data_IF_979427647205
#
_entry.id   IF_979427647205
#
_cell.length_a   1.000
_cell.length_b   1.000
_cell.length_c   1.000
_cell.angle_alpha   90.00
_cell.angle_beta   90.00
_cell.angle_gamma   90.00
#
_symmetry.space_group_name_H-M   'P 1'
#
loop_
_entity.id
_entity.type
_entity.pdbx_description
1 polymer ?
#
# COMPACT_ATOMS: atom_id res chain seq x y z
N UNK A 1 -48.45 -28.08 -35.17
CA UNK A 1 -48.16 -28.78 -33.49
C UNK A 1 -46.66 -29.48 -34.13
N UNK A 2 -46.20 -29.16 -33.17
CA UNK A 2 -45.39 -28.70 -31.73
C UNK A 2 -44.27 -28.25 -31.76
N UNK A 3 -43.25 -27.06 -31.59
CA UNK A 3 -42.71 -26.93 -30.42
C UNK A 3 -41.60 -27.44 -30.13
N UNK A 4 -40.43 -26.77 -30.43
CA UNK A 4 -39.02 -26.63 -30.65
C UNK A 4 -38.41 -25.52 -28.98
N UNK A 5 -38.40 -26.02 -27.94
CA UNK A 5 -38.52 -24.83 -26.91
C UNK A 5 -36.77 -25.40 -26.74
N UNK A 6 -36.10 -23.87 -27.22
CA UNK A 6 -34.59 -23.49 -26.76
C UNK A 6 -34.82 -22.78 -25.49
N UNK A 7 -33.81 -23.90 -25.17
CA UNK A 7 -33.64 -23.68 -23.24
C UNK A 7 -32.68 -22.27 -23.21
N UNK A 8 -33.26 -21.08 -22.99
CA UNK A 8 -32.46 -19.70 -22.82
C UNK A 8 -32.06 -19.79 -21.50
N UNK A 9 -30.71 -20.75 -20.94
CA UNK A 9 -30.85 -20.89 -19.37
C UNK A 9 -29.44 -21.33 -18.97
N UNK A 10 -28.50 -20.47 -19.91
CA UNK A 10 -26.90 -20.65 -20.00
C UNK A 10 -25.53 -19.61 -20.01
N UNK A 11 -26.26 -18.36 -19.93
CA UNK A 11 -25.92 -17.08 -20.09
C UNK A 11 -25.13 -16.12 -18.40
N UNK A 12 -26.45 -16.58 -17.53
CA UNK A 12 -26.10 -16.46 -16.30
C UNK A 12 -24.71 -16.78 -15.34
N UNK A 13 -24.46 -17.89 -16.21
CA UNK A 13 -23.11 -18.91 -14.94
C UNK A 13 -22.18 -18.29 -15.76
N UNK A 14 -21.82 -17.38 -16.56
CA UNK A 14 -20.36 -16.82 -17.24
C UNK A 14 -20.19 -15.28 -16.44
N UNK A 15 -20.70 -14.94 -16.12
CA UNK A 15 -20.75 -13.47 -15.36
C UNK A 15 -20.22 -14.00 -13.81
N UNK A 16 -20.95 -15.06 -13.36
CA UNK A 16 -20.37 -15.08 -11.53
C UNK A 16 -18.98 -15.61 -11.66
N UNK A 17 -18.26 -16.13 -12.83
CA UNK A 17 -17.15 -17.16 -12.84
C UNK A 17 -16.28 -15.83 -13.16
N UNK A 18 -16.58 -14.55 -13.90
CA UNK A 18 -15.89 -13.63 -13.78
C UNK A 18 -15.16 -12.90 -12.54
N UNK A 19 -16.01 -12.59 -11.70
CA UNK A 19 -16.21 -12.08 -10.31
C UNK A 19 -14.96 -12.85 -9.46
N UNK A 20 -15.07 -14.48 -9.60
CA UNK A 20 -14.20 -15.21 -8.99
C UNK A 20 -12.62 -15.29 -9.19
N UNK A 21 -12.40 -14.53 -10.26
CA UNK A 21 -10.90 -14.29 -11.09
C UNK A 21 -10.47 -13.14 -10.66
N UNK A 22 -11.44 -12.47 -9.68
CA UNK A 22 -10.45 -11.25 -9.32
C UNK A 22 -9.57 -11.98 -8.25
N UNK A 23 -8.03 -11.47 -8.48
CA UNK A 23 -7.21 -12.13 -7.19
C UNK A 23 -7.79 -10.99 -6.02
N UNK A 24 -8.72 -11.77 -5.09
CA UNK A 24 -8.41 -11.26 -3.42
C UNK A 24 -7.10 -10.96 -3.66
N UNK A 25 -6.59 -9.27 -3.62
CA UNK A 25 -5.75 -8.77 -2.89
C UNK A 25 -6.08 -9.67 -1.21
N UNK A 26 -5.19 -10.16 -1.33
CA UNK A 26 -5.42 -11.42 -0.02
C UNK A 26 -3.97 -10.12 0.69
N UNK A 27 -5.39 -9.11 1.64
CA UNK A 27 -4.76 -8.47 2.39
C UNK A 27 -3.92 -9.61 2.99
N UNK A 28 -2.51 -8.98 2.81
CA UNK A 28 -1.78 -9.78 4.00
C UNK A 28 -1.96 -9.38 4.91
N UNK A 29 -2.38 -10.83 6.06
CA UNK A 29 -2.22 -10.73 6.70
C UNK A 29 -1.34 -10.04 7.46
N UNK A 30 -1.41 -8.84 8.33
CA UNK A 30 -0.15 -8.69 8.82
C UNK A 30 0.00 -9.19 9.97
N UNK A 31 0.64 -9.97 9.39
CA UNK A 31 1.33 -10.86 10.62
C UNK A 31 2.18 -9.73 11.63
N UNK A 32 1.45 -9.51 12.98
CA UNK A 32 1.49 -8.63 13.41
C UNK A 32 3.08 -9.27 14.59
N UNK A 33 4.02 -9.34 13.98
CA UNK A 33 5.48 -9.35 14.09
C UNK A 33 5.81 -7.92 15.31
N UNK A 34 5.15 -8.22 16.60
CA UNK A 34 5.68 -8.03 17.79
C UNK A 34 6.51 -7.11 18.24
N UNK A 35 7.35 -6.08 17.24
CA UNK A 35 8.06 -4.80 16.93
C UNK A 35 7.90 -3.96 16.10
N UNK A 36 6.51 -3.77 16.11
CA UNK A 36 5.50 -3.25 15.23
C UNK A 36 5.85 -1.65 15.22
N UNK A 37 6.94 -1.11 15.01
CA UNK A 37 7.25 0.57 15.11
C UNK A 37 6.55 1.23 14.10
N UNK A 38 5.30 1.79 13.89
CA UNK A 38 4.98 2.15 13.23
C UNK A 38 5.68 3.83 12.72
N UNK A 39 6.02 4.37 11.46
CA UNK A 39 6.70 5.15 11.36
C UNK A 39 6.59 6.64 12.50
N UNK A 40 5.24 6.31 12.41
CA UNK A 40 4.59 7.52 12.99
C UNK A 40 5.45 7.86 14.69
N UNK A 41 6.05 6.67 15.32
CA UNK A 41 6.69 6.92 15.90
C UNK A 41 7.91 6.26 16.47
N UNK A 42 8.65 6.00 15.38
CA UNK A 42 10.02 5.89 15.28
C UNK A 42 11.12 6.50 15.16
N UNK A 43 11.95 6.35 16.24
CA UNK A 43 12.97 6.91 15.99
C UNK A 43 14.01 7.17 14.89
N UNK A 44 14.66 8.34 14.50
CA UNK A 44 15.76 8.45 13.41
C UNK A 44 16.44 7.13 13.50
N UNK A 45 17.01 7.29 14.88
CA UNK A 45 18.11 5.69 15.05
C UNK A 45 17.73 4.31 14.71
N UNK A 46 16.60 3.85 15.27
CA UNK A 46 15.93 3.12 14.89
C UNK A 46 15.46 2.77 13.14
N UNK A 47 15.00 3.40 12.54
CA UNK A 47 14.95 3.74 11.31
C UNK A 47 16.23 3.16 10.59
N UNK A 48 16.95 3.65 10.95
CA UNK A 48 18.27 3.65 10.14
C UNK A 48 19.19 1.75 10.51
N UNK A 49 18.15 1.38 11.70
CA UNK A 49 18.10 0.10 11.69
C UNK A 49 18.07 -0.72 10.66
N UNK A 50 16.91 -0.69 10.91
CA UNK A 50 15.63 -1.35 9.56
C UNK A 50 16.28 -1.77 8.66
N UNK A 51 15.96 -3.42 8.12
CA UNK A 51 16.37 -3.65 6.64
C UNK A 51 15.37 -2.85 5.63
N UNK A 52 16.12 -2.56 4.56
CA UNK A 52 15.50 -2.10 3.27
C UNK A 52 13.95 -2.53 2.90
N UNK A 53 13.46 -3.94 2.75
CA UNK A 53 12.19 -4.01 2.78
C UNK A 53 11.50 -3.72 4.13
N UNK A 54 11.67 -3.86 5.20
CA UNK A 54 11.18 -3.33 6.53
C UNK A 54 10.31 -1.83 6.36
N UNK A 55 11.79 -0.91 5.85
CA UNK A 55 11.52 0.38 5.87
C UNK A 55 10.68 0.83 4.33
N UNK A 56 10.57 -0.13 3.26
CA UNK A 56 9.61 0.11 2.53
C UNK A 56 7.97 -0.19 2.82
N UNK A 57 7.53 -1.28 4.28
CA UNK A 57 6.67 -1.16 4.81
C UNK A 57 6.39 -0.51 5.46
N UNK A 58 6.84 0.14 6.28
CA UNK A 58 6.65 0.93 7.05
C UNK A 58 6.31 2.37 6.31
N UNK A 59 6.62 2.95 5.16
CA UNK A 59 6.58 3.80 4.07
C UNK A 59 5.12 3.59 3.68
N UNK A 60 5.03 2.13 3.45
CA UNK A 60 3.37 1.96 2.41
C UNK A 60 2.50 2.07 3.54
N UNK A 61 2.45 1.64 4.84
CA UNK A 61 1.72 1.61 5.95
C UNK A 61 1.61 3.57 6.19
N UNK A 62 2.42 4.19 6.57
CA UNK A 62 2.42 6.40 6.63
C UNK A 62 1.29 6.07 5.52
N UNK A 63 1.99 6.22 4.31
CA UNK A 63 0.75 6.35 2.91
C UNK A 63 -0.48 5.80 3.14
N UNK A 64 -0.96 4.54 3.86
CA UNK A 64 -2.34 3.86 3.90
C UNK A 64 -2.78 4.63 4.62
N UNK A 65 -2.32 4.76 5.55
CA UNK A 65 -2.88 5.74 7.05
C UNK A 65 -3.09 7.18 6.58
N UNK A 66 -2.59 8.20 6.06
CA UNK A 66 -2.14 9.73 5.88
C UNK A 66 -2.85 9.81 4.17
N UNK A 67 -3.33 8.33 3.77
CA UNK A 67 -3.97 8.69 2.32
C UNK A 67 -3.21 9.69 1.27
N UNK A 68 -1.77 9.59 1.43
CA UNK A 68 -0.69 10.50 0.69
C UNK A 68 -1.26 9.84 -1.31
N UNK A 69 -0.36 10.79 -1.46
CA UNK A 69 -0.55 11.14 -3.23
C UNK A 69 -0.52 9.20 -3.82
N UNK A 70 -1.11 8.82 -4.35
CA UNK A 70 -1.23 7.63 -5.36
C UNK A 70 0.15 7.84 -6.55
N UNK A 71 0.91 8.84 -6.57
CA UNK A 71 1.66 9.03 -7.48
C UNK A 71 3.51 8.71 -7.23
N UNK A 72 3.21 8.99 -5.69
CA UNK A 72 4.31 8.25 -5.31
C UNK A 72 4.59 6.86 -4.45
N UNK A 73 5.80 5.75 -4.39
CA UNK A 73 5.52 5.28 -4.70
C UNK A 73 5.85 4.35 -2.82
N UNK A 74 5.54 3.57 -2.62
CA UNK A 74 6.74 3.67 -0.78
C UNK A 74 7.95 3.55 -1.04
N UNK A 75 8.40 2.87 -1.91
CA UNK A 75 9.62 2.47 -2.15
C UNK A 75 10.62 4.20 -2.61
N UNK A 76 9.84 5.08 -3.22
CA UNK A 76 10.44 5.97 -2.73
C UNK A 76 10.05 7.13 -1.98
N UNK A 77 9.27 6.97 -1.16
CA UNK A 77 8.98 7.50 0.27
C UNK A 77 10.16 7.15 1.11
N UNK A 78 10.38 5.58 0.94
CA UNK A 78 11.65 5.08 1.94
C UNK A 78 13.29 5.66 1.43
N UNK A 79 13.11 5.54 0.04
CA UNK A 79 14.70 6.26 -0.72
C UNK A 79 14.36 7.70 -0.12
N UNK A 80 13.40 8.83 0.07
CA UNK A 80 13.54 9.92 0.48
C UNK A 80 13.74 10.37 1.90
N UNK A 81 13.83 9.36 2.88
CA UNK A 81 13.67 9.46 4.52
C UNK A 81 15.09 8.78 4.58
N UNK A 82 15.67 7.81 3.61
CA UNK A 82 16.99 7.44 3.78
C UNK A 82 18.19 8.72 2.98
N UNK A 83 17.51 9.63 2.30
CA UNK A 83 18.41 10.61 1.56
C UNK A 83 18.14 11.70 2.79
N UNK A 84 17.36 11.78 2.89
CA UNK A 84 17.02 13.17 3.72
C UNK A 84 17.50 12.95 5.33
N UNK A 85 18.66 13.10 5.52
CA UNK A 85 19.41 12.77 6.37
C UNK A 85 18.78 14.11 8.03
N UNK A 86 17.87 15.07 7.50
CA UNK A 86 17.51 16.10 8.49
C UNK A 86 17.50 15.50 9.64
N UNK A 87 18.02 16.41 10.76
CA UNK A 87 17.78 16.44 12.18
C UNK A 87 16.00 15.88 12.19
N UNK A 88 15.75 14.75 12.51
CA UNK A 88 14.46 15.25 12.82
C UNK A 88 13.19 13.55 13.04
N UNK A 89 12.00 13.26 13.61
CA UNK A 89 11.77 12.48 13.33
C UNK A 89 11.45 11.74 12.15
N UNK A 90 11.49 10.54 11.83
CA UNK A 90 10.82 9.79 10.63
C UNK A 90 9.75 10.14 10.12
N UNK A 91 8.47 10.53 10.82
CA UNK A 91 7.57 11.32 10.48
C UNK A 91 7.23 11.99 10.34
N UNK A 92 8.25 13.34 10.99
CA UNK A 92 8.44 15.07 10.26
C UNK A 92 8.89 14.70 8.78
N UNK A 93 9.86 14.20 8.74
CA UNK A 93 10.40 13.44 7.18
C UNK A 93 9.49 13.20 6.33
N UNK A 94 9.22 12.64 6.46
CA UNK A 94 8.07 11.86 5.82
C UNK A 94 6.72 12.99 5.04
N UNK A 95 6.00 13.81 6.26
CA UNK A 95 5.24 14.75 5.82
C UNK A 95 6.21 15.80 4.53
N UNK A 96 7.57 16.09 4.68
CA UNK A 96 8.40 16.88 4.02
C UNK A 96 8.61 16.11 2.80
N UNK A 97 8.59 15.01 2.87
CA UNK A 97 9.06 14.27 1.21
C UNK A 97 7.54 14.13 0.59
N UNK A 98 6.49 13.96 0.89
CA UNK A 98 5.21 13.67 0.48
C UNK A 98 4.47 15.55 0.25
N UNK A 99 5.03 16.43 0.95
CA UNK A 99 4.78 17.91 1.04
C UNK A 99 5.59 18.40 -0.64
N UNK A 100 6.43 17.93 -0.54
CA UNK A 100 7.81 18.19 -1.86
C UNK A 100 7.16 17.65 -3.23
N UNK A 101 6.71 16.83 -3.47
CA UNK A 101 6.00 16.37 -4.29
C UNK A 101 4.76 17.09 -4.65
N UNK A 102 4.33 17.37 -3.43
CA UNK A 102 2.87 18.09 -4.10
C UNK A 102 2.97 19.83 -4.78
N UNK A 103 4.12 20.72 -3.97
CA UNK A 103 4.90 21.71 -4.60
C UNK A 103 4.89 21.74 -6.05
N UNK A 104 5.93 20.60 -6.61
CA UNK A 104 6.62 20.66 -7.89
C UNK A 104 5.51 19.88 -9.01
N UNK A 105 4.33 19.68 -8.38
CA UNK A 105 2.98 19.63 -9.59
C UNK A 105 2.26 21.35 -9.80
#
# INVERSE_FOLDING_TARGET
MTGRVHRTGAVAGALLALLAAQPVARGAAAESNSDDASLLYLSSGDWQRQSTPHKVALAADFMRIFCTDQSMSAASLADCLDRDKADGAPFERAMACVSALSAGR
#
